data_IF_876915723919
#
_entry.id   IF_876915723919
#
_cell.length_a   1.000
_cell.length_b   1.000
_cell.length_c   1.000
_cell.angle_alpha   90.00
_cell.angle_beta   90.00
_cell.angle_gamma   90.00
#
_symmetry.space_group_name_H-M   'P 1'
#
loop_
_entity.id
_entity.type
_entity.pdbx_description
1 polymer ?
#
# COMPACT_ATOMS: atom_id res chain seq x y z
N UNK A 1 15.20 -2.05 -55.19
CA UNK A 1 14.09 -1.64 -54.52
C UNK A 1 14.03 -2.23 -53.11
N UNK A 2 14.16 -0.94 -51.71
CA UNK A 2 13.99 -1.27 -50.93
C UNK A 2 12.59 -1.92 -50.57
N UNK A 3 12.45 -2.51 -49.84
CA UNK A 3 11.15 -3.00 -49.56
C UNK A 3 11.21 -2.76 -47.70
N UNK A 4 11.08 -1.39 -47.29
CA UNK A 4 10.49 -1.34 -46.21
C UNK A 4 9.61 -1.91 -45.27
N UNK A 5 9.92 -2.69 -44.52
CA UNK A 5 8.76 -3.33 -44.09
C UNK A 5 9.01 -3.37 -42.38
N UNK A 6 8.11 -2.42 -41.64
CA UNK A 6 8.11 -1.92 -40.65
C UNK A 6 8.38 -3.01 -39.34
N UNK A 7 9.57 -3.34 -38.89
CA UNK A 7 10.01 -3.87 -37.48
C UNK A 7 8.65 -2.88 -36.54
N UNK A 8 7.53 -3.84 -36.24
CA UNK A 8 6.54 -3.71 -35.21
C UNK A 8 7.92 -4.11 -33.52
N UNK A 9 8.48 -3.14 -32.68
CA UNK A 9 8.87 -3.24 -31.99
C UNK A 9 7.22 -3.16 -31.08
N UNK A 10 7.04 -4.14 -30.68
CA UNK A 10 5.73 -4.44 -29.45
C UNK A 10 6.40 -4.10 -28.24
N UNK A 11 6.74 -2.95 -28.13
CA UNK A 11 6.97 -2.44 -26.77
C UNK A 11 5.96 -2.92 -25.94
N UNK A 12 5.96 -4.13 -25.12
CA UNK A 12 5.33 -4.62 -24.19
C UNK A 12 5.61 -3.34 -22.89
N UNK A 13 4.36 -2.56 -22.88
CA UNK A 13 4.39 -1.62 -21.63
C UNK A 13 4.08 -2.33 -20.58
N UNK A 14 5.51 -3.13 -20.45
CA UNK A 14 5.69 -3.34 -18.43
C UNK A 14 4.87 -2.26 -17.70
N UNK A 15 3.80 -2.43 -17.20
CA UNK A 15 3.11 -1.73 -16.15
C UNK A 15 3.90 -2.22 -15.00
N UNK A 16 4.92 -0.78 -14.84
CA UNK A 16 6.12 -1.60 -13.91
C UNK A 16 4.87 -1.28 -12.51
N UNK A 17 4.16 -2.30 -12.18
CA UNK A 17 3.49 -2.35 -10.98
C UNK A 17 5.23 -2.65 -9.57
N UNK A 18 4.98 -1.54 -9.32
CA UNK A 18 5.57 -1.07 -8.14
C UNK A 18 5.49 -1.83 -6.96
N UNK A 19 5.73 -3.39 -7.03
CA UNK A 19 5.61 -4.31 -5.97
C UNK A 19 6.51 -3.92 -4.74
N UNK A 20 6.84 -2.98 -3.89
CA UNK A 20 7.15 -2.90 -2.35
C UNK A 20 7.39 -4.33 -1.94
N UNK A 21 8.08 -4.42 -0.91
CA UNK A 21 8.23 -5.89 -0.13
C UNK A 21 6.84 -5.59 1.09
N UNK A 22 6.74 -4.46 1.48
CA UNK A 22 5.48 -4.37 2.51
C UNK A 22 4.63 -3.00 2.08
N UNK A 23 3.20 -3.78 1.86
CA UNK A 23 2.68 -2.87 1.62
C UNK A 23 1.48 -2.94 2.67
N UNK A 24 1.14 -1.37 3.31
CA UNK A 24 0.83 -1.09 4.28
C UNK A 24 -0.79 -0.70 4.00
N UNK A 25 -1.60 -0.86 4.85
CA UNK A 25 -2.87 -0.03 4.90
C UNK A 25 -3.12 0.09 6.79
N UNK A 26 -4.33 1.24 6.78
CA UNK A 26 -4.82 1.42 8.05
C UNK A 26 -6.41 1.52 7.73
N UNK A 27 -6.98 0.77 9.06
CA UNK A 27 -8.38 0.51 9.61
C UNK A 27 -8.95 0.84 10.87
N UNK A 28 -9.51 1.49 11.38
CA UNK A 28 -9.75 1.81 12.81
C UNK A 28 -8.43 2.05 13.51
N UNK A 29 -8.31 1.00 13.98
CA UNK A 29 -6.98 1.05 15.03
C UNK A 29 -6.14 -0.04 14.80
N UNK A 30 -6.28 -0.50 13.23
CA UNK A 30 -5.21 -1.93 13.22
C UNK A 30 -4.68 -1.29 11.78
N UNK A 31 -3.43 -1.29 12.21
CA UNK A 31 -1.99 -1.19 11.42
C UNK A 31 -1.90 -2.70 10.41
N UNK A 32 -2.14 -2.09 9.12
CA UNK A 32 -2.27 -3.52 8.29
C UNK A 32 -1.05 -3.65 7.62
N UNK A 33 -0.73 -5.08 6.73
CA UNK A 33 0.21 -5.31 5.81
C UNK A 33 0.20 -6.05 5.32
N UNK A 34 0.51 -5.95 3.98
CA UNK A 34 0.41 -7.76 2.60
C UNK A 34 1.73 -7.22 2.19
N UNK A 35 2.29 -8.52 2.06
CA UNK A 35 4.07 -8.68 1.95
C UNK A 35 4.67 -10.10 1.53
N UNK A 36 5.34 -10.39 0.89
CA UNK A 36 5.96 -11.68 -0.11
C UNK A 36 6.79 -11.79 0.69
N UNK A 37 7.34 -11.63 1.68
CA UNK A 37 8.12 -11.75 2.03
C UNK A 37 8.64 -11.79 3.99
N UNK A 38 9.35 -12.33 4.69
CA UNK A 38 8.98 -12.49 6.02
C UNK A 38 9.65 -11.11 6.66
N UNK A 39 9.05 -10.67 7.95
CA UNK A 39 9.25 -9.47 8.37
C UNK A 39 10.03 -9.83 10.40
N UNK A 40 11.25 -9.37 10.08
CA UNK A 40 11.89 -9.94 11.41
C UNK A 40 12.22 -8.85 11.98
N UNK A 41 11.59 -7.50 12.03
CA UNK A 41 11.35 -6.19 12.58
C UNK A 41 10.57 -5.17 12.29
N UNK A 42 10.33 -3.83 12.70
CA UNK A 42 9.66 -3.22 11.99
C UNK A 42 9.92 -2.00 12.96
N UNK A 43 9.89 -0.66 12.69
CA UNK A 43 9.78 0.31 13.34
C UNK A 43 8.96 1.34 12.50
N UNK A 44 8.06 2.61 13.18
CA UNK A 44 7.40 3.57 12.27
C UNK A 44 7.82 4.73 13.62
N UNK A 45 7.32 5.75 13.09
CA UNK A 45 7.26 7.04 13.90
C UNK A 45 5.72 7.54 13.77
N UNK A 46 5.24 8.34 15.09
CA UNK A 46 3.92 8.61 15.04
C UNK A 46 4.37 10.24 16.31
N UNK A 47 3.02 10.96 15.66
CA UNK A 47 2.98 12.08 16.54
C UNK A 47 2.03 12.11 18.12
N UNK A 48 2.15 10.87 18.55
CA UNK A 48 1.89 10.44 20.05
C UNK A 48 0.10 9.31 19.95
N UNK A 49 -0.39 9.38 18.59
CA UNK A 49 -1.50 8.76 18.65
C UNK A 49 -1.83 7.01 18.47
N UNK A 50 -0.06 6.34 18.56
CA UNK A 50 -0.07 4.84 18.60
C UNK A 50 0.91 4.79 20.17
N UNK A 51 0.91 5.49 21.04
CA UNK A 51 1.28 5.02 22.14
C UNK A 51 0.92 3.83 22.62
N UNK A 52 -0.14 3.04 22.42
CA UNK A 52 -0.79 2.36 22.83
C UNK A 52 -0.64 0.93 22.19
N UNK A 53 0.20 1.03 21.50
CA UNK A 53 0.41 -0.10 20.14
C UNK A 53 0.35 -0.99 20.74
N UNK A 54 -0.04 -2.58 20.56
CA UNK A 54 0.31 -3.90 21.07
C UNK A 54 -0.65 -4.94 20.09
N UNK A 55 -0.30 -6.12 20.19
CA UNK A 55 -1.11 -7.21 19.32
C UNK A 55 -0.72 -7.01 17.97
N UNK A 56 -1.73 -7.93 17.46
CA UNK A 56 -1.98 -8.33 15.83
C UNK A 56 -0.84 -9.17 15.92
N UNK A 57 -0.24 -9.28 14.59
CA UNK A 57 0.63 -10.65 14.16
C UNK A 57 2.17 -10.40 14.32
N UNK A 58 2.49 -8.81 14.81
CA UNK A 58 3.40 -8.84 15.85
C UNK A 58 3.60 -9.65 17.00
N UNK A 59 2.67 -9.60 18.27
CA UNK A 59 2.78 -9.88 19.10
C UNK A 59 2.25 -11.92 19.01
N UNK A 60 1.38 -11.68 17.96
CA UNK A 60 0.99 -13.97 17.86
C UNK A 60 1.96 -14.49 17.74
N UNK A 61 3.29 -13.66 16.85
CA UNK A 61 4.59 -14.41 16.24
C UNK A 61 6.00 -13.96 17.23
N UNK A 62 5.43 -13.44 18.74
CA UNK A 62 6.44 -13.69 19.69
C UNK A 62 7.15 -12.44 19.49
N UNK A 63 6.61 -11.38 19.05
CA UNK A 63 7.67 -10.03 18.87
C UNK A 63 7.13 -9.04 20.17
N UNK A 64 8.49 -8.49 20.50
CA UNK A 64 8.29 -7.38 21.66
C UNK A 64 7.93 -6.25 20.90
N UNK A 65 6.59 -5.53 21.29
CA UNK A 65 6.10 -4.17 21.15
C UNK A 65 6.81 -3.24 21.92
N UNK A 66 7.12 -2.10 21.52
CA UNK A 66 7.86 -1.51 22.30
C UNK A 66 7.47 0.05 21.94
N UNK A 67 6.52 0.80 22.64
CA UNK A 67 6.06 1.98 22.38
C UNK A 67 6.57 3.15 23.04
N UNK A 68 6.54 4.27 22.78
CA UNK A 68 7.20 5.52 23.34
C UNK A 68 6.11 6.32 23.03
N UNK A 69 6.50 7.85 22.74
CA UNK A 69 5.60 9.31 22.67
C UNK A 69 6.07 9.30 20.81
N UNK A 70 6.47 8.68 20.43
CA UNK A 70 6.78 9.19 19.06
C UNK A 70 7.32 7.81 18.20
N UNK A 71 7.84 7.29 18.80
CA UNK A 71 8.25 5.80 18.23
C UNK A 71 7.41 4.45 18.44
N UNK A 72 6.91 3.53 17.50
CA UNK A 72 6.56 2.55 18.10
C UNK A 72 7.95 1.34 17.25
N UNK A 73 8.28 0.13 18.05
CA UNK A 73 8.98 -0.68 17.40
C UNK A 73 8.75 -2.32 17.73
N UNK A 74 8.98 -3.32 16.89
CA UNK A 74 8.60 -4.36 17.16
C UNK A 74 10.00 -5.54 17.13
N UNK A 75 9.89 -5.78 17.66
CA UNK A 75 11.05 -7.16 17.35
C UNK A 75 11.45 -8.47 18.11
N UNK A 76 12.00 -9.51 17.66
CA UNK A 76 12.10 -10.83 18.54
C UNK A 76 13.26 -11.02 18.94
N UNK A 77 13.20 -11.34 20.26
CA UNK A 77 14.74 -11.40 21.17
C UNK A 77 15.62 -12.95 20.69
N UNK A 78 14.20 -14.02 19.87
CA UNK A 78 14.29 -15.23 19.45
C UNK A 78 14.80 -15.84 17.97
N UNK A 79 14.63 -14.34 17.53
CA UNK A 79 14.49 -15.07 15.49
C UNK A 79 13.41 -15.19 15.25
N UNK A 80 12.60 -15.33 16.06
CA UNK A 80 10.86 -15.13 15.37
C UNK A 80 10.75 -13.91 14.29
N UNK A 81 9.82 -14.46 13.32
CA UNK A 81 9.90 -13.36 12.19
C UNK A 81 8.08 -13.97 12.21
N UNK A 82 7.45 -12.77 11.11
CA UNK A 82 6.07 -12.62 11.40
C UNK A 82 6.24 -13.28 9.53
N UNK A 83 5.18 -14.21 8.87
CA UNK A 83 5.47 -14.68 7.73
C UNK A 83 5.28 -14.01 6.90
N UNK A 84 5.61 -14.21 4.97
CA UNK A 84 5.07 -13.53 4.51
C UNK A 84 3.33 -14.02 4.75
N UNK A 85 2.62 -13.16 3.49
CA UNK A 85 1.11 -13.24 3.86
C UNK A 85 0.71 -11.58 3.96
N UNK A 86 -0.37 -11.29 4.49
CA UNK A 86 -1.62 -10.39 5.20
C UNK A 86 -1.66 -10.55 6.41
N UNK A 87 -2.36 -9.48 7.20
CA UNK A 87 -2.79 -9.11 8.17
C UNK A 87 -2.42 -7.93 9.17
N UNK A 88 -2.64 -8.12 10.30
CA UNK A 88 -2.97 -6.98 10.89
C UNK A 88 -1.47 -7.32 11.72
N UNK A 89 -0.44 -5.71 11.03
CA UNK A 89 0.64 -6.23 11.83
C UNK A 89 0.87 -5.37 13.20
N UNK A 90 -0.28 -4.72 14.02
CA UNK A 90 0.13 -3.81 15.32
C UNK A 90 -1.25 -3.47 15.10
N UNK A 91 -1.59 -3.57 16.52
CA UNK A 91 -3.20 -2.52 16.83
C UNK A 91 -2.01 -1.30 17.47
N UNK A 92 -2.75 -0.10 16.87
CA UNK A 92 -2.09 1.38 17.47
C UNK A 92 -2.76 1.95 18.82
N UNK A 93 -3.65 0.72 19.02
CA UNK A 93 -4.51 1.33 20.37
C UNK A 93 -5.11 2.57 20.48
N UNK A 94 -5.15 3.27 19.08
CA UNK A 94 -5.95 4.15 19.06
C UNK A 94 -6.60 4.38 17.71
N UNK A 95 -7.78 4.80 17.10
CA UNK A 95 -7.98 5.03 16.35
C UNK A 95 -7.74 6.26 15.74
N UNK A 96 -7.47 7.13 16.67
CA UNK A 96 -6.70 8.68 16.22
C UNK A 96 -5.94 8.77 15.17
N UNK A 97 -4.89 7.68 14.25
CA UNK A 97 -3.71 7.71 13.81
C UNK A 97 -4.37 7.75 12.09
N UNK A 98 -3.78 8.33 11.53
CA UNK A 98 -3.96 8.49 10.27
C UNK A 98 -2.70 8.46 9.32
N UNK A 99 -2.32 8.16 7.81
CA UNK A 99 -1.36 8.22 7.26
C UNK A 99 -0.42 8.96 7.27
N UNK A 100 -1.17 10.34 7.79
CA UNK A 100 0.04 11.54 7.90
C UNK A 100 0.49 11.18 9.15
N UNK A 101 -0.10 10.82 9.76
CA UNK A 101 0.75 10.97 11.40
C UNK A 101 1.28 9.75 11.38
N UNK A 102 1.53 8.90 10.63
CA UNK A 102 2.37 7.74 10.84
C UNK A 102 3.35 7.97 9.48
N UNK A 103 4.90 7.82 9.68
CA UNK A 103 6.10 7.86 8.95
C UNK A 103 7.09 6.87 9.42
N UNK A 104 8.10 7.56 8.45
CA UNK A 104 9.45 6.90 8.92
C UNK A 104 9.61 5.02 8.79
N UNK A 105 8.67 4.26 8.55
CA UNK A 105 8.87 3.24 8.23
C UNK A 105 10.12 2.49 7.57
N UNK A 106 10.52 1.62 8.64
CA UNK A 106 11.69 0.79 8.63
C UNK A 106 10.92 -0.94 8.74
N UNK A 107 10.92 -1.68 7.85
CA UNK A 107 11.29 -3.13 7.56
C UNK A 107 12.30 -4.09 7.81
N UNK A 108 12.92 -4.98 8.41
CA UNK A 108 13.49 -5.49 8.39
C UNK A 108 13.21 -6.95 7.99
N UNK A 109 13.79 -7.61 6.85
CA UNK A 109 14.16 -9.12 6.67
C UNK A 109 15.20 -9.87 6.71
N UNK A 110 15.14 -11.10 6.45
CA UNK A 110 16.19 -12.23 6.85
C UNK A 110 17.65 -11.68 6.98
N UNK A 111 18.45 -11.79 7.98
CA UNK A 111 19.40 -11.27 8.65
C UNK A 111 20.07 -9.60 8.38
N UNK A 112 18.55 -9.37 8.56
CA UNK A 112 18.82 -7.59 9.05
C UNK A 112 18.30 -6.99 7.68
N UNK A 113 18.05 -7.16 6.34
CA UNK A 113 18.04 -6.85 5.48
C UNK A 113 16.99 -5.73 5.08
N UNK A 114 17.38 -4.82 4.62
CA UNK A 114 16.14 -3.56 4.10
C UNK A 114 15.02 -4.00 3.79
N UNK A 115 13.75 -4.08 3.91
CA UNK A 115 12.83 -4.04 3.26
C UNK A 115 11.80 -3.08 2.51
N UNK A 116 11.47 -2.60 1.21
CA UNK A 116 10.66 -1.06 1.28
C UNK A 116 9.09 -1.89 1.77
N UNK A 117 8.65 -0.43 1.70
CA UNK A 117 7.15 -0.07 2.41
C UNK A 117 6.75 0.83 1.71
N UNK A 118 5.36 1.17 1.22
CA UNK A 118 4.74 1.90 1.08
C UNK A 118 3.25 1.78 1.81
N UNK A 119 2.48 2.88 1.40
CA UNK A 119 0.36 2.99 1.91
C UNK A 119 0.06 2.24 0.74
N UNK A 120 -0.70 0.93 0.81
CA UNK A 120 -1.40 0.25 -0.46
C UNK A 120 -1.87 1.45 -0.92
N UNK A 121 -2.41 1.46 -2.73
CA UNK A 121 -3.21 2.44 -3.25
C UNK A 121 -4.71 1.96 -3.13
N UNK A 122 -5.82 3.27 -2.94
CA UNK A 122 -6.96 2.79 -2.74
C UNK A 122 -7.38 2.19 -4.23
N UNK A 123 -6.50 1.80 -4.94
CA UNK A 123 -7.14 1.48 -6.24
C UNK A 123 -5.89 0.59 -6.89
N UNK A 124 -5.74 -0.59 -6.65
CA UNK A 124 -5.00 -1.95 -6.92
C UNK A 124 -4.90 -1.72 -8.64
N UNK A 125 -6.07 -1.12 -9.35
CA UNK A 125 -6.04 -1.30 -10.71
C UNK A 125 -5.18 -0.26 -11.48
N UNK A 126 -4.81 0.99 -10.79
CA UNK A 126 -4.86 2.15 -10.97
C UNK A 126 -5.45 3.11 -12.01
N UNK A 127 -6.74 2.64 -11.95
CA UNK A 127 -7.97 2.43 -13.08
C UNK A 127 -8.68 3.31 -12.38
N UNK A 128 -9.05 4.81 -12.59
CA UNK A 128 -9.94 5.45 -12.08
C UNK A 128 -10.49 6.06 -13.25
N UNK A 129 -12.41 5.79 -13.46
CA UNK A 129 -13.25 6.28 -13.92
C UNK A 129 -13.03 7.92 -14.01
N UNK A 130 -13.97 8.49 -14.80
CA UNK A 130 -13.55 10.06 -14.70
C UNK A 130 -14.19 10.46 -13.17
N UNK A 131 -15.16 10.01 -12.48
CA UNK A 131 -15.66 10.54 -11.19
C UNK A 131 -14.10 9.80 -10.11
N UNK A 132 -13.27 9.76 -10.76
CA UNK A 132 -12.27 9.50 -9.96
C UNK A 132 -12.60 7.94 -8.56
N UNK A 133 -13.71 7.32 -9.31
CA UNK A 133 -13.88 6.10 -8.81
C UNK A 133 -12.66 5.00 -9.05
N UNK A 134 -12.47 4.35 -7.86
CA UNK A 134 -11.51 2.70 -8.86
C UNK A 134 -12.06 1.73 -9.49
N UNK A 135 -11.56 1.66 -10.23
CA UNK A 135 -12.63 0.40 -11.37
C UNK A 135 -13.88 0.75 -11.39
N UNK A 136 -14.31 2.34 -10.80
CA UNK A 136 -15.62 2.72 -11.90
C UNK A 136 -15.98 2.65 -13.11
N UNK A 137 -17.08 2.55 -13.58
CA UNK A 137 -17.71 2.56 -14.58
C UNK A 137 -18.01 3.99 -15.19
N UNK A 138 -18.00 5.21 -14.53
CA UNK A 138 -18.57 6.19 -15.20
C UNK A 138 -17.74 6.78 -16.37
N UNK A 139 -18.42 7.19 -17.77
CA UNK A 139 -18.01 7.60 -18.90
C UNK A 139 -18.34 9.21 -18.68
N UNK A 140 -17.10 9.89 -19.58
CA UNK A 140 -17.51 11.21 -19.79
C UNK A 140 -18.47 11.48 -20.88
N UNK A 141 -19.38 12.27 -21.31
CA UNK A 141 -20.44 12.51 -21.89
C UNK A 141 -19.94 13.15 -23.00
N UNK A 142 -20.75 13.42 -23.87
CA UNK A 142 -19.74 14.71 -25.06
C UNK A 142 -19.92 16.01 -24.44
N UNK A 143 -20.41 16.19 -23.11
CA UNK A 143 -19.78 17.78 -23.01
C UNK A 143 -18.64 17.93 -21.78
N UNK A 144 -18.11 16.46 -21.97
CA UNK A 144 -17.13 16.34 -20.90
C UNK A 144 -17.50 15.96 -19.39
N UNK A 145 -18.85 15.66 -19.11
CA UNK A 145 -19.36 15.93 -17.78
C UNK A 145 -19.41 14.07 -17.45
N UNK A 146 -19.05 13.81 -16.06
CA UNK A 146 -18.68 12.22 -16.10
C UNK A 146 -20.27 12.16 -15.39
N UNK A 147 -20.22 10.57 -16.27
CA UNK A 147 -21.53 10.05 -15.95
C UNK A 147 -23.10 11.02 -16.23
N UNK A 148 -22.59 12.11 -17.33
CA UNK A 148 -23.96 12.92 -18.14
C UNK A 148 -24.27 12.09 -19.27
N UNK A 149 -25.71 12.74 -19.53
CA UNK A 149 -26.56 12.36 -20.16
C UNK A 149 -26.58 12.63 -21.42
N UNK A 150 -25.28 13.83 -21.65
CA UNK A 150 -25.25 14.56 -23.19
C UNK A 150 -24.68 13.47 -24.49
N UNK A 151 -25.27 12.99 -24.99
CA UNK A 151 -25.29 12.59 -26.04
C UNK A 151 -25.64 13.19 -27.24
N UNK A 152 -24.82 13.45 -27.96
CA UNK A 152 -24.22 14.02 -29.56
C UNK A 152 -24.31 12.90 -30.21
N UNK A 153 -25.23 12.74 -31.62
CA UNK A 153 -25.38 11.98 -32.51
C UNK A 153 -24.15 11.29 -32.68
N UNK A 154 -23.03 12.22 -32.90
CA UNK A 154 -21.47 11.71 -33.20
C UNK A 154 -21.03 13.05 -32.39
N UNK A 155 -19.47 12.41 -31.82
CA UNK A 155 -18.94 13.52 -30.93
C UNK A 155 -17.94 14.95 -31.90
N UNK A 156 -18.60 15.35 -33.21
CA UNK A 156 -18.60 16.13 -33.47
C UNK A 156 -17.25 15.66 -34.93
N UNK A 157 -17.38 15.26 -36.00
CA UNK A 157 -17.50 15.94 -37.24
C UNK A 157 -17.87 17.31 -37.56
#
# INVERSE_FOLDING_TARGET
MMKNIITVLSILFYSFIYAQDVTLSLEGSSLNYNTTTDIYGFQFNHDGCASGSSGGDAAANGFTVSTSSGVVMGFSFTGSYIPAGSGTLVDLGSSDCTTETLSGFVFSGQGGTTLTSEWGSDCPSEVYDCAGVCDGSAVADCAGDCGGSAELDECGE
#
